data_IF_154277570397
#
_entry.id   IF_154277570397
#
_cell.length_a   1.000
_cell.length_b   1.000
_cell.length_c   1.000
_cell.angle_alpha   90.00
_cell.angle_beta   90.00
_cell.angle_gamma   90.00
#
_symmetry.space_group_name_H-M   'P 1'
#
loop_
_entity.id
_entity.type
_entity.pdbx_description
1 polymer ?
#
# COMPACT_ATOMS: atom_id res chain seq x y z
N UNK A 1 11.40 -19.11 15.93
CA UNK A 1 10.24 -18.68 15.02
C UNK A 1 8.76 -18.55 15.36
N UNK A 2 7.94 -17.03 15.51
CA UNK A 2 6.95 -17.43 15.87
C UNK A 2 6.08 -18.14 15.39
N UNK A 3 4.92 -19.01 16.00
CA UNK A 3 4.03 -19.79 15.61
C UNK A 3 3.38 -19.48 14.20
N UNK A 4 3.11 -20.23 13.20
CA UNK A 4 2.37 -19.73 12.14
C UNK A 4 1.33 -19.36 11.97
N UNK A 5 0.86 -20.00 13.36
CA UNK A 5 -1.23 -19.74 13.43
C UNK A 5 -1.10 -18.76 14.10
N UNK A 6 -0.45 -17.69 15.32
CA UNK A 6 -0.18 -16.71 15.70
C UNK A 6 -0.40 -15.25 14.94
N UNK A 7 0.39 -15.57 13.59
CA UNK A 7 0.66 -14.45 12.85
C UNK A 7 -0.59 -14.92 11.30
N UNK A 8 -1.27 -16.37 11.15
CA UNK A 8 -2.16 -15.92 10.42
C UNK A 8 -3.71 -15.61 10.99
N UNK A 9 -3.95 -15.72 12.89
CA UNK A 9 -5.01 -15.65 13.74
C UNK A 9 -4.09 -14.77 14.54
N UNK A 10 -4.07 -13.38 14.43
CA UNK A 10 -3.39 -12.36 15.47
C UNK A 10 -4.54 -12.51 16.58
N UNK A 11 -4.05 -11.95 18.06
CA UNK A 11 -5.09 -11.95 19.14
C UNK A 11 -5.78 -10.39 18.41
N UNK A 12 -7.20 -10.00 19.31
CA UNK A 12 -7.86 -8.92 19.13
C UNK A 12 -6.61 -7.71 19.19
N UNK A 13 -7.14 -6.61 18.55
CA UNK A 13 -6.14 -5.65 18.55
C UNK A 13 -6.01 -5.01 19.77
N UNK A 14 -5.31 -4.63 20.62
CA UNK A 14 -5.56 -3.81 21.89
C UNK A 14 -5.71 -2.04 21.38
N UNK A 15 -5.60 -1.92 20.42
CA UNK A 15 -6.04 -0.37 19.88
C UNK A 15 -7.02 -0.45 18.86
N UNK A 16 -8.42 0.59 18.67
CA UNK A 16 -9.31 0.83 18.41
C UNK A 16 -9.76 2.05 17.60
N UNK A 17 -10.52 2.15 16.64
CA UNK A 17 -10.58 3.26 15.70
C UNK A 17 -11.03 4.33 16.09
N UNK A 18 -11.51 4.20 17.68
CA UNK A 18 -12.04 5.66 18.22
C UNK A 18 -11.02 6.02 19.21
N UNK A 19 -9.73 5.24 19.22
CA UNK A 19 -8.62 5.71 19.76
C UNK A 19 -7.36 6.44 18.52
N UNK A 20 -7.78 6.34 17.29
CA UNK A 20 -6.98 7.81 16.91
C UNK A 20 -7.56 8.86 16.76
N UNK A 21 -6.30 9.89 16.56
CA UNK A 21 -6.77 11.28 17.03
C UNK A 21 -7.58 11.80 16.39
N UNK A 22 -7.38 13.32 16.81
CA UNK A 22 -8.26 13.77 15.28
C UNK A 22 -6.75 14.52 14.20
N UNK A 23 -7.54 14.13 12.94
CA UNK A 23 -6.74 14.13 11.54
C UNK A 23 -6.94 15.21 10.78
N UNK A 24 -8.09 16.19 11.46
CA UNK A 24 -7.75 17.66 10.89
C UNK A 24 -6.88 17.95 9.95
N UNK A 25 -6.94 18.32 8.49
CA UNK A 25 -5.73 19.11 8.03
C UNK A 25 -4.66 18.29 7.08
N UNK A 26 -4.11 17.11 7.67
CA UNK A 26 -4.01 15.62 7.12
C UNK A 26 -4.45 15.27 5.94
N UNK A 27 -3.17 15.02 4.70
CA UNK A 27 -3.64 14.51 4.07
C UNK A 27 -3.50 13.26 3.36
N UNK A 28 -4.15 12.37 3.40
CA UNK A 28 -3.90 11.21 3.32
C UNK A 28 -4.35 10.40 1.99
N UNK A 29 -3.97 9.41 1.07
CA UNK A 29 -4.37 9.06 0.38
C UNK A 29 -4.18 7.13 0.67
N UNK A 30 -5.40 6.58 0.15
CA UNK A 30 -5.79 4.94 0.02
C UNK A 30 -5.84 4.53 -0.86
N UNK A 31 -4.93 3.79 -1.69
CA UNK A 31 -6.04 3.07 -2.63
C UNK A 31 -6.72 1.70 -2.49
N UNK A 32 -7.72 1.97 -2.98
CA UNK A 32 -8.64 1.28 -2.79
C UNK A 32 -9.48 1.21 -0.97
N UNK A 33 -9.84 0.05 -0.85
CA UNK A 33 -10.70 -0.36 0.40
C UNK A 33 -10.92 0.34 1.02
N UNK A 34 -12.62 0.59 0.91
CA UNK A 34 -13.78 1.64 1.50
C UNK A 34 -13.46 1.98 3.18
N UNK A 35 -13.46 1.00 3.61
CA UNK A 35 -13.13 0.55 5.17
C UNK A 35 -11.91 1.55 5.94
N UNK A 36 -10.91 1.52 5.29
CA UNK A 36 -10.21 2.52 5.36
C UNK A 36 -10.20 4.06 5.21
N UNK A 37 -10.82 4.07 4.09
CA UNK A 37 -11.38 5.53 3.82
C UNK A 37 -12.41 6.08 5.46
N UNK A 38 -13.32 5.00 5.56
CA UNK A 38 -14.49 5.61 6.23
C UNK A 38 -14.28 6.51 7.72
N UNK A 39 -12.93 5.14 8.36
CA UNK A 39 -12.17 5.42 9.15
C UNK A 39 -11.15 7.07 9.52
N UNK A 40 -11.06 7.27 9.03
CA UNK A 40 -10.31 8.33 8.56
C UNK A 40 -10.91 9.53 8.07
N UNK A 41 -11.84 8.97 7.22
CA UNK A 41 -13.13 10.44 7.24
C UNK A 41 -13.69 10.92 9.01
N UNK A 42 -14.15 9.68 9.30
CA UNK A 42 -14.78 9.92 10.59
C UNK A 42 -13.83 10.50 11.97
N UNK A 43 -12.41 10.59 11.49
CA UNK A 43 -11.22 11.31 12.52
C UNK A 43 -10.80 12.60 11.18
N UNK A 44 -11.58 13.65 10.95
CA UNK A 44 -11.72 14.24 10.26
C UNK A 44 -10.62 14.80 8.77
N UNK A 45 -9.73 13.43 8.38
CA UNK A 45 -8.53 13.68 7.25
C UNK A 45 -9.29 14.07 6.33
N UNK A 46 -8.13 14.66 5.56
CA UNK A 46 -8.65 14.69 3.77
C UNK A 46 -7.98 13.51 3.14
N UNK A 47 -9.12 12.63 2.89
CA UNK A 47 -9.10 11.21 2.17
C UNK A 47 -8.73 11.25 0.59
N UNK A 48 -7.94 11.33 0.04
CA UNK A 48 -7.80 10.63 -1.64
C UNK A 48 -8.05 9.16 -1.35
N UNK A 49 -9.73 8.43 -2.31
CA UNK A 49 -9.92 7.36 -2.33
C UNK A 49 -9.17 7.16 -4.01
N UNK A 50 -8.17 6.82 -3.94
CA UNK A 50 -7.13 6.39 -4.83
C UNK A 50 -7.81 4.87 -5.88
N UNK A 51 -8.44 5.38 -6.89
CA UNK A 51 -9.44 3.67 -7.60
C UNK A 51 -9.56 3.49 -8.77
N UNK A 52 -9.19 2.67 -9.76
CA UNK A 52 -9.12 2.68 -11.46
C UNK A 52 -11.11 2.61 -11.93
N UNK A 53 -11.56 2.43 -10.99
CA UNK A 53 -12.80 2.52 -11.56
C UNK A 53 -13.68 3.68 -11.15
N UNK A 54 -14.26 4.47 -12.28
CA UNK A 54 -14.88 6.12 -11.98
C UNK A 54 -16.34 5.56 -11.11
N UNK A 55 -17.23 4.68 -11.72
CA UNK A 55 -18.06 4.30 -10.98
C UNK A 55 -18.34 3.51 -10.15
N UNK A 56 -17.42 2.61 -9.48
CA UNK A 56 -17.54 2.08 -8.39
C UNK A 56 -16.36 2.72 -7.24
N UNK A 57 -15.97 3.47 -7.62
CA UNK A 57 -15.63 4.82 -6.67
C UNK A 57 -16.36 5.42 -6.11
N UNK A 58 -17.58 6.55 -7.27
CA UNK A 58 -18.44 7.23 -6.71
C UNK A 58 -19.68 6.01 -6.50
N UNK A 59 -19.95 4.38 -6.29
CA UNK A 59 -21.16 4.06 -5.74
C UNK A 59 -20.45 4.11 -3.69
N UNK A 60 -18.93 4.15 -3.97
CA UNK A 60 -18.34 4.04 -2.67
C UNK A 60 -18.20 5.36 -1.65
N UNK A 61 -18.10 6.45 -2.32
CA UNK A 61 -17.85 8.16 -1.99
C UNK A 61 -19.38 7.98 -1.45
N UNK A 62 -20.33 7.97 -2.40
CA UNK A 62 -22.19 7.99 -1.97
C UNK A 62 -22.41 7.30 -0.42
N UNK A 63 -22.22 6.21 -0.49
CA UNK A 63 -22.31 4.88 0.63
C UNK A 63 -20.88 5.99 1.72
N UNK A 64 -19.84 5.87 1.22
CA UNK A 64 -18.79 6.61 2.55
C UNK A 64 -19.81 7.97 3.23
N UNK A 65 -20.32 8.96 2.14
CA UNK A 65 -21.16 10.00 2.95
C UNK A 65 -21.87 9.89 3.40
N UNK A 66 -23.13 8.94 3.35
CA UNK A 66 -24.18 8.54 4.19
C UNK A 66 -23.17 7.48 5.75
N UNK A 67 -22.59 7.11 5.64
CA UNK A 67 -22.00 6.31 6.54
C UNK A 67 -20.47 7.48 7.67
N UNK A 68 -20.68 8.58 7.16
CA UNK A 68 -19.44 9.45 7.80
C UNK A 68 -20.24 10.86 7.78
N UNK A 69 -21.29 10.96 8.13
CA UNK A 69 -22.43 12.27 8.16
C UNK A 69 -22.11 13.45 7.75
N UNK A 70 -21.85 13.32 5.93
CA UNK A 70 -21.76 14.37 4.76
C UNK A 70 -20.63 14.02 4.63
N UNK A 71 -19.62 13.62 4.55
CA UNK A 71 -18.02 13.43 4.41
C UNK A 71 -17.83 12.85 3.42
N UNK A 72 -16.62 13.21 2.32
CA UNK A 72 -16.66 12.11 1.64
C UNK A 72 -15.11 12.36 0.99
N UNK A 73 -14.40 11.10 0.53
CA UNK A 73 -13.01 11.21 0.32
C UNK A 73 -13.20 11.45 -1.40
N UNK A 74 -11.81 12.48 -1.87
CA UNK A 74 -11.57 12.78 -3.29
C UNK A 74 -10.74 11.64 -3.99
N UNK A 75 -12.07 11.40 -5.47
CA UNK A 75 -11.77 10.56 -6.19
C UNK A 75 -10.36 10.87 -6.95
N UNK A 76 -9.57 10.14 -6.79
CA UNK A 76 -8.02 9.47 -7.87
C UNK A 76 -8.16 8.78 -8.55
N UNK A 77 -8.14 8.68 -9.73
CA UNK A 77 -7.74 7.46 -11.12
C UNK A 77 -6.40 7.54 -11.06
N UNK A 78 -6.55 6.06 -9.96
CA UNK A 78 -5.20 5.11 -10.12
C UNK A 78 -5.48 3.69 -10.45
N UNK A 79 -4.88 3.22 -11.68
CA UNK A 79 -4.60 1.92 -12.40
C UNK A 79 -2.88 1.51 -12.15
N UNK A 80 -3.11 0.99 -10.41
CA UNK A 80 -1.61 0.14 -10.50
C UNK A 80 -1.01 -0.68 -11.48
N UNK A 81 -2.23 -1.60 -12.14
CA UNK A 81 -1.82 -2.50 -13.69
C UNK A 81 -1.34 -1.75 -14.39
N UNK A 82 -1.02 0.07 -14.86
CA UNK A 82 -0.30 0.96 -15.81
C UNK A 82 0.70 1.99 -15.40
N UNK A 83 1.44 1.86 -15.56
CA UNK A 83 2.78 2.42 -15.07
C UNK A 83 2.34 4.66 -15.55
N UNK A 84 2.09 4.34 -16.85
CA UNK A 84 1.37 5.69 -17.50
C UNK A 84 0.40 6.15 -16.16
N UNK A 85 -1.20 5.28 -15.45
CA UNK A 85 -2.19 5.61 -14.52
C UNK A 85 -1.24 5.73 -13.78
N UNK A 86 -0.35 5.35 -13.14
CA UNK A 86 0.67 5.90 -12.00
C UNK A 86 0.95 6.76 -11.98
N UNK A 87 1.94 7.42 -13.38
CA UNK A 87 2.03 8.56 -13.46
C UNK A 87 1.55 9.95 -13.14
N UNK A 88 0.18 9.63 -14.17
CA UNK A 88 -0.88 10.36 -13.99
C UNK A 88 -1.70 10.89 -12.80
N UNK A 89 -1.83 9.75 -12.04
CA UNK A 89 -2.98 9.87 -10.25
C UNK A 89 -1.21 10.76 -9.81
N UNK A 90 -0.07 10.49 -10.02
CA UNK A 90 0.83 10.93 -8.89
C UNK A 90 1.22 12.57 -9.34
N UNK A 91 0.83 12.93 -10.56
CA UNK A 91 0.70 14.13 -11.31
C UNK A 91 -0.19 14.88 -10.54
N UNK A 92 -1.67 14.51 -11.04
CA UNK A 92 -2.65 15.11 -10.96
C UNK A 92 -2.93 15.26 -8.97
N UNK A 93 -2.44 14.58 -8.09
CA UNK A 93 -2.33 14.72 -6.75
C UNK A 93 -1.27 15.89 -6.58
N UNK A 94 0.36 15.85 -7.06
CA UNK A 94 0.83 17.23 -7.26
C UNK A 94 0.64 18.51 -7.61
N UNK A 95 -0.84 18.60 -8.05
CA UNK A 95 -1.27 19.78 -8.62
C UNK A 95 -2.55 20.05 -7.48
N UNK A 96 -2.84 19.14 -6.89
CA UNK A 96 -4.17 19.81 -6.12
C UNK A 96 -3.38 19.66 -4.82
N UNK A 97 -2.22 18.95 -3.99
CA UNK A 97 -1.67 19.21 -2.90
C UNK A 97 -0.35 19.49 -2.62
N UNK A 98 0.26 20.31 -1.86
CA UNK A 98 1.48 20.44 -1.73
C UNK A 98 1.95 19.60 0.02
N UNK A 99 1.00 18.77 0.65
CA UNK A 99 1.41 17.74 1.99
C UNK A 99 0.79 16.44 1.55
N UNK A 100 1.60 15.29 2.15
CA UNK A 100 0.78 14.20 2.44
C UNK A 100 1.58 13.49 3.32
N UNK A 101 0.47 13.38 4.52
CA UNK A 101 0.80 13.06 5.67
C UNK A 101 0.78 11.21 5.91
N UNK A 102 0.10 10.52 5.21
CA UNK A 102 0.23 9.09 5.11
C UNK A 102 -0.29 8.58 4.05
N UNK A 103 0.61 7.68 3.15
CA UNK A 103 0.29 6.97 2.03
C UNK A 103 -0.36 5.71 2.32
N UNK A 104 -1.56 4.72 2.17
CA UNK A 104 -2.21 3.56 2.27
C UNK A 104 -1.84 2.99 0.95
N UNK A 105 -0.88 1.97 0.73
CA UNK A 105 -0.61 1.31 -0.47
C UNK A 105 -1.03 -0.28 -0.09
N UNK A 106 -2.51 -0.03 -0.09
CA UNK A 106 -3.28 -1.29 0.49
C UNK A 106 -3.87 -2.04 -1.10
N UNK A 107 -4.51 -1.36 -2.07
CA UNK A 107 -4.79 -2.39 -2.91
C UNK A 107 -4.24 -3.43 -3.61
N UNK A 108 -4.67 -4.39 -3.91
CA UNK A 108 -4.39 -5.44 -4.91
C UNK A 108 -5.08 -6.39 -5.74
N UNK A 109 -4.52 -7.16 -6.57
CA UNK A 109 -5.32 -8.50 -7.01
C UNK A 109 -4.85 -9.41 -5.98
N UNK A 110 -5.83 -10.63 -6.14
CA UNK A 110 -5.64 -11.99 -5.40
C UNK A 110 -5.86 -13.24 -6.40
N UNK A 111 -4.84 -13.91 -6.35
CA UNK A 111 -5.51 -14.94 -7.63
C UNK A 111 -5.78 -15.10 -8.91
N UNK A 112 -5.76 -13.76 -9.99
CA UNK A 112 -6.28 -13.62 -10.99
C UNK A 112 -5.74 -14.73 -12.15
N UNK A 113 -6.51 -15.14 -13.31
CA UNK A 113 -5.72 -15.87 -14.43
C UNK A 113 -4.22 -15.63 -14.43
N UNK A 114 -3.36 -16.69 -14.51
CA UNK A 114 -2.16 -16.09 -14.53
C UNK A 114 -1.19 -16.00 -15.62
N UNK A 115 -2.00 -16.26 -16.92
CA UNK A 115 -2.18 -15.33 -18.59
C UNK A 115 -2.38 -14.33 -17.98
N UNK A 116 -3.26 -13.57 -17.22
CA UNK A 116 -2.70 -12.20 -16.76
C UNK A 116 -1.91 -11.34 -17.05
N UNK A 117 -1.99 -10.09 -17.72
CA UNK A 117 -0.28 -8.91 -17.25
C UNK A 117 -1.04 -7.51 -17.00
N UNK A 118 -0.11 -6.78 -16.45
CA UNK A 118 0.15 -5.32 -16.54
C UNK A 118 -0.21 -4.97 -17.88
N UNK A 119 -0.24 -3.35 -18.26
CA UNK A 119 -0.47 -2.58 -19.54
C UNK A 119 1.14 -2.89 -20.37
N UNK A 120 2.14 -3.15 -18.56
CA UNK A 120 4.01 -2.69 -19.40
C UNK A 120 4.19 -4.15 -19.23
N UNK A 121 3.21 -5.89 -19.24
CA UNK A 121 3.72 -6.69 -19.60
C UNK A 121 4.20 -8.13 -18.58
N UNK A 122 4.25 -6.93 -17.24
CA UNK A 122 4.44 -8.09 -16.22
C UNK A 122 3.07 -9.17 -15.12
N UNK A 123 3.62 -10.04 -14.88
CA UNK A 123 2.42 -10.32 -14.18
C UNK A 123 1.49 -9.59 -13.37
N UNK A 124 0.38 -10.15 -13.17
CA UNK A 124 -0.61 -9.07 -12.57
C UNK A 124 -0.40 -9.00 -11.42
N UNK A 125 -0.31 -10.05 -10.79
CA UNK A 125 0.18 -9.93 -9.14
C UNK A 125 0.72 -8.86 -8.58
N UNK A 126 2.17 -9.36 -9.28
CA UNK A 126 3.46 -8.76 -8.70
C UNK A 126 3.68 -7.29 -9.67
N UNK A 127 3.00 -7.02 -10.66
CA UNK A 127 2.83 -5.61 -11.68
C UNK A 127 1.62 -4.94 -10.65
N UNK A 128 0.68 -5.07 -10.09
CA UNK A 128 -0.52 -4.30 -9.54
C UNK A 128 0.15 -4.01 -8.09
N UNK A 129 0.33 -5.53 -6.96
CA UNK A 129 0.64 -5.45 -5.66
C UNK A 129 1.77 -4.49 -5.21
N UNK A 130 2.87 -4.49 -5.91
CA UNK A 130 4.17 -4.17 -5.74
C UNK A 130 5.10 -3.29 -6.89
N UNK A 131 4.85 -3.07 -8.10
CA UNK A 131 5.69 -2.54 -9.15
C UNK A 131 4.97 -1.12 -9.32
N UNK A 132 3.51 -1.33 -9.22
CA UNK A 132 2.72 0.07 -9.27
C UNK A 132 2.77 0.98 -7.65
N UNK A 133 2.60 0.18 -7.00
CA UNK A 133 2.82 0.88 -5.71
C UNK A 133 3.93 1.48 -5.41
N UNK A 134 5.11 0.51 -5.63
CA UNK A 134 6.42 1.68 -4.99
C UNK A 134 6.99 2.65 -6.30
N UNK A 135 6.09 2.45 -7.62
CA UNK A 135 6.14 3.23 -8.65
C UNK A 135 5.61 4.57 -8.15
N UNK A 136 4.54 4.73 -7.82
CA UNK A 136 3.71 5.95 -6.78
C UNK A 136 4.72 6.22 -6.37
N UNK A 137 4.79 5.53 -4.90
CA UNK A 137 5.58 5.68 -3.73
C UNK A 137 6.68 6.75 -4.00
N UNK A 138 7.57 5.99 -5.20
CA UNK A 138 8.51 7.36 -6.02
C UNK A 138 7.76 8.98 -6.43
N UNK A 139 7.17 8.68 -7.10
CA UNK A 139 7.09 9.83 -7.65
C UNK A 139 6.25 10.83 -7.05
N UNK A 140 5.45 10.67 -5.06
CA UNK A 140 5.42 11.12 -4.44
C UNK A 140 6.30 11.22 -3.08
N UNK A 141 7.67 10.70 -3.12
CA UNK A 141 8.11 10.69 -2.18
C UNK A 141 8.87 12.12 -1.92
N UNK A 142 9.05 13.33 -3.09
CA UNK A 142 9.24 14.26 -2.31
C UNK A 142 8.22 14.97 -2.23
N UNK A 143 6.89 15.21 -2.41
CA UNK A 143 5.70 15.48 -1.37
C UNK A 143 5.74 14.94 0.14
N UNK A 144 6.10 13.59 0.16
CA UNK A 144 6.37 13.06 1.59
C UNK A 144 7.45 13.20 2.62
N UNK A 145 8.56 14.00 1.93
CA UNK A 145 9.90 14.21 2.42
C UNK A 145 9.60 15.64 2.98
N UNK A 146 9.06 16.77 1.81
CA UNK A 146 8.29 17.89 2.05
C UNK A 146 7.47 17.96 3.54
N UNK A 147 6.63 17.56 3.58
CA UNK A 147 5.60 17.05 4.54
C UNK A 147 6.14 16.72 6.01
N UNK A 148 7.32 15.79 6.00
CA UNK A 148 7.93 15.53 6.66
C UNK A 148 8.83 17.07 7.49
N UNK A 149 9.24 17.84 6.87
CA UNK A 149 10.06 18.53 7.06
C UNK A 149 9.08 20.17 7.89
N UNK A 150 8.34 19.92 6.97
CA UNK A 150 7.73 21.83 6.71
C UNK A 150 6.11 21.56 7.73
N UNK A 151 5.18 20.36 7.65
CA UNK A 151 4.36 20.60 7.81
C UNK A 151 4.29 20.01 9.48
N UNK A 152 3.34 21.47 10.62
CA UNK A 152 3.44 21.32 11.74
C UNK A 152 2.97 19.90 12.49
N UNK A 153 2.05 19.43 11.73
CA UNK A 153 1.13 18.56 11.78
C UNK A 153 1.86 17.34 11.55
N UNK A 154 2.43 17.00 11.00
CA UNK A 154 3.51 15.61 10.38
C UNK A 154 4.55 15.35 11.92
N UNK A 155 4.62 16.68 12.84
CA UNK A 155 5.78 16.60 13.69
C UNK A 155 6.86 15.31 13.53
N UNK A 156 8.06 15.83 12.15
CA UNK A 156 8.41 15.63 11.88
C UNK A 156 8.78 14.22 11.15
N UNK A 157 7.22 13.49 10.77
CA UNK A 157 7.58 12.36 9.72
C UNK A 157 6.20 12.01 9.09
N UNK A 158 6.45 11.85 7.75
CA UNK A 158 5.08 11.07 6.98
C UNK A 158 5.45 9.37 6.70
N UNK A 159 4.49 9.22 6.24
CA UNK A 159 3.86 7.48 6.92
C UNK A 159 4.13 7.09 5.40
N UNK A 160 4.37 6.08 4.84
CA UNK A 160 3.82 5.13 3.50
C UNK A 160 3.16 3.80 4.60
N UNK A 161 2.18 3.15 4.19
CA UNK A 161 1.96 1.96 5.05
C UNK A 161 1.31 0.87 3.77
N UNK A 162 2.27 -0.27 3.40
CA UNK A 162 1.89 -1.35 2.42
C UNK A 162 1.13 -2.53 2.97
N UNK A 163 -0.28 -2.87 2.38
CA UNK A 163 -0.40 -4.07 2.74
C UNK A 163 -0.07 -5.08 2.61
N UNK A 164 0.63 -6.19 3.19
CA UNK A 164 0.61 -7.58 3.16
C UNK A 164 0.10 -7.93 3.27
N UNK A 165 0.23 -9.90 3.69
CA UNK A 165 -0.75 -10.75 3.50
C UNK A 165 -0.02 -11.78 4.50
N UNK A 166 -0.82 -12.58 5.30
CA UNK A 166 -0.15 -13.95 6.07
C UNK A 166 0.24 -14.98 4.48
N UNK A 167 -0.40 -15.02 3.46
CA UNK A 167 0.33 -15.68 2.25
C UNK A 167 1.77 -15.91 2.04
N UNK A 168 2.26 -14.80 2.57
CA UNK A 168 4.07 -14.54 2.93
C UNK A 168 5.02 -15.75 3.29
N UNK A 169 3.91 -16.55 4.06
CA UNK A 169 4.19 -18.38 4.64
C UNK A 169 4.40 -19.18 3.82
N UNK A 170 3.77 -18.82 2.46
CA UNK A 170 3.55 -19.82 1.60
C UNK A 170 4.51 -19.84 0.23
N UNK A 171 4.93 -18.47 0.37
CA UNK A 171 6.12 -18.20 -0.49
C UNK A 171 7.36 -19.73 -1.03
N UNK A 172 8.07 -20.06 -2.23
CA UNK A 172 8.98 -20.99 -2.50
C UNK A 172 10.25 -20.90 -1.44
N UNK A 173 11.04 -21.48 -1.00
CA UNK A 173 11.80 -21.67 -0.29
C UNK A 173 12.87 -20.33 -0.62
N UNK A 174 13.21 -20.58 -1.67
CA UNK A 174 14.33 -19.70 -2.60
C UNK A 174 13.88 -18.13 -3.02
N UNK A 175 12.53 -17.69 -2.29
CA UNK A 175 12.00 -16.57 -2.65
C UNK A 175 10.91 -15.89 -3.46
N UNK A 176 11.62 -15.00 -3.76
CA UNK A 176 11.06 -14.84 -5.27
C UNK A 176 11.59 -15.10 -6.42
N UNK A 177 10.74 -15.27 -7.28
CA UNK A 177 11.44 -16.31 -8.51
C UNK A 177 11.44 -15.51 -9.45
N UNK A 178 12.94 -14.95 -9.81
CA UNK A 178 13.18 -13.69 -10.84
C UNK A 178 12.52 -13.91 -12.13
N UNK A 179 12.43 -14.97 -12.12
CA UNK A 179 11.97 -15.57 -13.82
C UNK A 179 10.75 -14.90 -14.52
N UNK A 180 9.65 -15.41 -13.20
CA UNK A 180 8.59 -14.54 -13.22
C UNK A 180 8.63 -13.37 -13.56
N UNK A 181 9.11 -12.24 -13.17
CA UNK A 181 9.32 -10.40 -13.41
C UNK A 181 9.86 -10.34 -14.69
N UNK A 182 9.84 -11.13 -15.74
CA UNK A 182 10.19 -10.70 -16.93
C UNK A 182 8.55 -10.09 -18.03
N UNK A 183 8.76 -9.85 -18.92
CA UNK A 183 7.41 -9.47 -19.73
C UNK A 183 7.42 -10.17 -21.20
N UNK A 184 8.21 -11.48 -21.16
CA UNK A 184 8.14 -12.21 -22.11
C UNK A 184 7.27 -13.95 -22.17
N UNK A 185 7.59 -14.30 -23.46
CA UNK A 185 7.08 -15.81 -23.10
C UNK A 185 7.81 -16.96 -22.05
N UNK A 186 9.21 -16.71 -22.09
CA UNK A 186 9.37 -17.50 -20.28
C UNK A 186 9.39 -17.32 -19.24
N UNK A 187 8.82 -16.20 -19.37
CA UNK A 187 8.51 -15.21 -17.98
C UNK A 187 6.69 -16.26 -17.91
N UNK A 188 6.13 -16.05 -18.60
CA UNK A 188 4.67 -16.64 -18.71
C UNK A 188 4.35 -17.53 -18.49
N UNK A 189 5.91 -18.77 -18.76
CA UNK A 189 5.70 -19.95 -18.76
C UNK A 189 6.29 -20.52 -17.12
N UNK A 190 7.54 -19.68 -16.61
CA UNK A 190 7.53 -19.79 -15.56
C UNK A 190 6.58 -19.10 -14.01
N UNK A 191 5.59 -17.87 -14.53
CA UNK A 191 4.31 -17.69 -14.10
C UNK A 191 3.53 -18.95 -13.85
N UNK A 192 2.99 -19.83 -14.90
CA UNK A 192 2.35 -21.20 -14.90
C UNK A 192 2.66 -22.04 -13.88
N UNK A 193 4.26 -22.54 -14.22
CA UNK A 193 4.78 -23.66 -13.10
C UNK A 193 4.68 -22.94 -11.70
N UNK A 194 4.86 -21.46 -11.05
CA UNK A 194 4.72 -20.89 -10.13
C UNK A 194 3.09 -20.98 -9.23
N UNK A 195 2.48 -20.93 -10.51
CA UNK A 195 1.02 -20.77 -9.83
C UNK A 195 0.49 -19.40 -9.30
N UNK A 196 -1.27 -19.20 -9.10
CA UNK A 196 -1.65 -17.95 -8.79
C UNK A 196 -1.23 -17.91 -7.19
N UNK A 197 -1.12 -18.71 -6.47
CA UNK A 197 -0.91 -18.60 -5.49
C UNK A 197 0.85 -18.40 -4.80
N UNK A 198 1.70 -18.84 -5.81
CA UNK A 198 2.83 -18.85 -5.00
C UNK A 198 3.64 -16.70 -5.85
N UNK A 199 2.66 -17.02 -7.47
CA UNK A 199 2.67 -15.28 -7.40
C UNK A 199 1.92 -14.81 -6.57
N UNK A 200 1.01 -14.90 -6.26
CA UNK A 200 0.73 -13.64 -4.92
C UNK A 200 1.54 -13.94 -3.75
N UNK A 201 1.97 -14.75 -3.01
CA UNK A 201 2.86 -15.58 -1.89
C UNK A 201 4.29 -14.18 -2.27
N UNK A 202 5.08 -14.36 -3.40
CA UNK A 202 5.83 -13.49 -4.04
C UNK A 202 5.53 -11.99 -3.76
N UNK A 203 4.73 -11.28 -4.50
CA UNK A 203 4.19 -10.14 -4.28
C UNK A 203 4.15 -9.67 -2.91
N UNK A 204 3.45 -10.59 -1.46
CA UNK A 204 3.30 -10.07 -0.94
C UNK A 204 4.68 -10.22 0.33
N UNK A 205 5.40 -11.04 -0.20
CA UNK A 205 6.85 -10.76 0.29
C UNK A 205 7.90 -9.75 0.07
N UNK A 206 8.06 -9.12 -1.69
CA UNK A 206 8.50 -8.13 -2.04
C UNK A 206 8.02 -6.65 -1.04
N UNK A 207 6.89 -6.81 -0.68
CA UNK A 207 6.38 -6.15 0.61
C UNK A 207 7.28 -5.57 2.22
N UNK A 208 7.21 -7.13 2.12
CA UNK A 208 8.28 -7.17 3.44
C UNK A 208 9.78 -7.07 3.74
N UNK A 209 10.27 -7.15 2.17
CA UNK A 209 11.75 -7.07 2.74
C UNK A 209 12.75 -5.62 2.63
N UNK A 210 13.16 -5.21 3.65
CA UNK A 210 14.09 -3.87 3.97
C UNK A 210 15.19 -4.40 3.01
N UNK A 211 15.91 -3.39 1.91
CA UNK A 211 16.70 -3.15 1.67
C UNK A 211 16.71 -2.85 -0.03
N UNK A 212 16.78 -4.01 -0.81
CA UNK A 212 17.49 -4.25 -2.12
C UNK A 212 17.07 -3.56 -3.43
N UNK A 213 16.07 -2.44 -3.12
CA UNK A 213 15.35 -2.01 -4.22
C UNK A 213 15.55 -0.57 -4.40
N UNK A 214 16.27 0.19 -3.33
CA UNK A 214 16.33 1.48 -3.64
C UNK A 214 17.96 1.93 -3.94
N UNK A 215 18.82 0.82 -4.19
CA UNK A 215 20.49 1.47 -4.46
C UNK A 215 20.36 1.79 -5.68
N UNK A 216 19.80 3.23 -5.73
CA UNK A 216 20.33 4.27 -7.14
C UNK A 216 21.64 4.44 -7.04
N UNK A 217 22.72 4.25 -7.59
CA UNK A 217 23.93 3.95 -7.00
C UNK A 217 24.70 5.29 -7.72
N UNK A 218 24.77 6.64 -7.48
CA UNK A 218 25.74 7.25 -7.18
C UNK A 218 26.93 6.99 -6.16
N UNK A 219 28.48 6.94 -6.67
CA UNK A 219 29.58 6.62 -6.19
C UNK A 219 30.14 7.02 -4.42
N UNK A 220 30.41 6.10 -3.92
CA UNK A 220 31.71 5.93 -3.16
C UNK A 220 31.12 6.11 -1.43
N UNK A 221 31.79 4.98 -1.20
CA UNK A 221 32.78 5.15 0.38
C UNK A 221 32.62 6.09 1.60
N UNK A 222 31.91 5.43 2.63
CA UNK A 222 32.06 5.37 3.87
C UNK A 222 31.79 5.98 5.04
N UNK A 223 32.13 5.68 6.15
CA UNK A 223 32.09 6.51 7.33
C UNK A 223 30.69 7.84 7.99
N UNK A 224 29.88 6.40 8.14
CA UNK A 224 29.12 6.80 8.93
C UNK A 224 27.71 5.87 9.18
N UNK A 225 27.23 5.12 10.36
CA UNK A 225 25.93 4.23 10.08
C UNK A 225 24.86 4.78 10.89
N UNK A 226 23.77 5.74 10.56
CA UNK A 226 22.60 5.45 11.08
C UNK A 226 22.12 4.06 11.96
N UNK A 227 21.29 4.10 13.01
CA UNK A 227 20.63 3.04 13.57
C UNK A 227 19.30 2.40 12.31
N UNK A 228 19.76 1.36 12.27
CA UNK A 228 19.04 0.62 11.19
C UNK A 228 17.48 0.56 11.06
N UNK A 229 16.58 0.92 10.32
CA UNK A 229 15.46 1.30 10.34
C UNK A 229 14.32 0.16 11.02
N UNK A 230 13.55 0.46 11.98
CA UNK A 230 12.66 -0.44 12.79
C UNK A 230 11.57 -0.80 11.94
N UNK A 231 11.30 -2.26 11.58
CA UNK A 231 10.31 -2.48 11.12
C UNK A 231 9.41 -3.42 11.30
N UNK A 232 7.88 -3.20 11.47
CA UNK A 232 6.41 -4.34 11.54
C UNK A 232 5.40 -4.62 10.70
N UNK A 233 5.11 -5.61 10.83
CA UNK A 233 4.42 -5.82 9.59
C UNK A 233 2.46 -6.66 9.87
N UNK A 234 1.95 -6.13 9.10
CA UNK A 234 0.20 -6.13 9.03
C UNK A 234 -0.45 -5.36 8.06
N UNK A 235 -1.33 -5.02 7.59
CA UNK A 235 -3.28 -5.75 6.88
C UNK A 235 -4.48 -4.92 7.60
N UNK A 236 -5.56 -5.21 7.54
CA UNK A 236 -6.79 -4.37 8.35
C UNK A 236 -7.95 -5.49 8.76
N UNK A 237 -8.26 -5.21 9.59
CA UNK A 237 -9.88 -6.24 10.32
C UNK A 237 -11.64 -5.12 10.71
N UNK A 238 -12.20 -4.93 10.03
CA UNK A 238 -13.62 -4.47 10.53
C UNK A 238 -14.79 -4.85 9.82
N UNK A 239 -16.20 -4.96 10.37
CA UNK A 239 -17.33 -5.80 10.35
C UNK A 239 -18.54 -5.15 10.28
N UNK A 240 -18.84 -4.63 9.05
CA UNK A 240 -20.41 -4.03 8.54
C UNK A 240 -21.50 -5.45 9.04
N UNK A 241 -22.51 -5.08 9.43
CA UNK A 241 -23.45 -5.98 9.74
C UNK A 241 -24.21 -6.34 8.81
N UNK A 242 -24.83 -5.76 7.59
CA UNK A 242 -25.06 -5.74 6.30
C UNK A 242 -24.24 -6.01 4.93
N UNK A 243 -23.02 -6.75 4.85
CA UNK A 243 -22.61 -7.01 3.92
C UNK A 243 -22.40 -8.84 4.18
N UNK A 244 -22.87 -9.87 2.86
CA UNK A 244 -22.64 -11.02 2.48
C UNK A 244 -21.59 -11.62 3.08
N UNK A 245 -21.85 -13.09 3.73
CA UNK A 245 -20.75 -14.12 4.40
C UNK A 245 -19.66 -14.00 4.13
N UNK A 246 -19.70 -13.81 2.45
CA UNK A 246 -18.52 -14.70 2.02
C UNK A 246 -17.08 -14.62 2.09
N UNK A 247 -16.89 -13.12 2.31
CA UNK A 247 -15.41 -12.98 3.03
C UNK A 247 -14.64 -12.65 3.97
N UNK A 248 -14.03 -14.02 4.48
CA UNK A 248 -13.34 -14.30 5.94
C UNK A 248 -11.88 -13.99 5.57
N UNK A 249 -10.85 -12.93 6.05
CA UNK A 249 -10.07 -13.17 6.50
C UNK A 249 -9.14 -12.56 7.14
N UNK A 250 -7.75 -12.78 7.97
CA UNK A 250 -7.96 -12.23 9.07
C UNK A 250 -6.61 -11.74 8.97
N UNK A 251 -6.64 -10.25 10.03
CA UNK A 251 -5.83 -8.78 9.15
C UNK A 251 -5.95 -7.91 10.62
N UNK A 252 -4.82 -6.91 10.69
CA UNK A 252 -4.54 -5.44 11.29
C UNK A 252 -3.31 -4.87 10.71
N UNK A 253 -2.87 -3.53 10.94
CA UNK A 253 -2.05 -2.49 10.14
C UNK A 253 -0.89 -2.33 10.27
N UNK A 254 0.35 -2.02 9.06
CA UNK A 254 2.03 -1.56 9.00
C UNK A 254 1.98 0.04 9.01
N UNK A 255 3.29 0.26 9.44
CA UNK A 255 4.08 1.47 9.32
C UNK A 255 5.18 1.54 8.73
N UNK A 256 5.52 2.44 7.55
CA UNK A 256 6.64 3.16 7.36
C UNK A 256 6.86 3.95 7.89
N UNK A 257 8.15 4.77 8.57
CA UNK A 257 8.34 6.45 8.72
C UNK A 257 9.45 6.80 8.45
N UNK A 258 9.39 7.83 7.74
CA UNK A 258 10.31 8.40 7.10
C UNK A 258 10.52 9.86 7.77
N UNK A 259 11.95 9.75 8.47
CA UNK A 259 12.40 10.77 9.62
C UNK A 259 13.24 11.99 9.44
N UNK A 260 12.69 13.53 9.31
CA UNK A 260 13.72 14.48 9.08
C UNK A 260 15.29 14.45 10.03
N UNK A 261 16.33 14.23 8.49
CA UNK A 261 17.35 15.18 9.52
C UNK A 261 17.17 16.48 10.23
N UNK A 262 17.78 16.20 11.35
CA UNK A 262 17.79 17.42 12.16
C UNK A 262 19.75 17.15 12.31
N UNK A 263 20.01 18.65 11.77
CA UNK A 263 21.62 19.04 11.98
C UNK A 263 21.86 19.11 13.30
N UNK A 264 23.17 19.05 13.90
CA UNK A 264 24.39 19.84 14.15
C UNK A 264 25.16 20.18 12.40
#
# INVERSE_FOLDING_TARGET
>A
MGNIFSQAFPPKSLFSVEQIPDLAGQVIVVTGHVLNNMALLNKNAKVYLAARSKSRADDAIEWLKTETNGKAPIFLKLDLGSLDSVRKAAEEFKSKEQELHVLFNNAGVLMPPVEQRTANGYDLQFGTNVLGHYFFTILLLPTLIHTAKNSPLAHGHARVINTSSSMVYFVPKEGIAWETLGTDMSSIAACKKLGANGLYAQSKLALRRPGDYVELTESRESANRPSAPSTMVVFEDYKPRSLSRELRSSHSVVVWHFAGWSKP
#
